data_IF_222056618472
#
_entry.id   IF_222056618472
#
_cell.length_a   1.000
_cell.length_b   1.000
_cell.length_c   1.000
_cell.angle_alpha   90.00
_cell.angle_beta   90.00
_cell.angle_gamma   90.00
#
_symmetry.space_group_name_H-M   'P 1'
#
loop_
_entity.id
_entity.type
_entity.pdbx_description
1 polymer ?
#
# COMPACT_ATOMS: atom_id res chain seq x y z
N UNK A 1 -14.86 -47.21 15.58
CA UNK A 1 -14.00 -46.37 15.63
C UNK A 1 -12.85 -46.28 14.76
N UNK A 2 -12.63 -45.75 13.77
CA UNK A 2 -11.56 -45.33 12.75
C UNK A 2 -11.25 -44.02 12.80
N UNK A 3 -10.13 -43.37 13.48
CA UNK A 3 -9.76 -42.47 13.39
C UNK A 3 -8.88 -42.54 11.76
N UNK A 4 -8.57 -41.14 10.92
CA UNK A 4 -8.13 -41.25 9.62
C UNK A 4 -7.82 -40.00 10.12
N UNK A 5 -6.49 -40.08 10.25
CA UNK A 5 -5.59 -38.46 10.74
C UNK A 5 -5.24 -38.13 9.06
N UNK A 6 -6.03 -36.84 8.55
CA UNK A 6 -5.06 -36.49 7.56
C UNK A 6 -4.37 -35.24 7.75
N UNK A 7 -3.06 -35.59 7.25
CA UNK A 7 -1.74 -34.57 7.78
C UNK A 7 -1.88 -34.06 5.68
N UNK A 8 -1.85 -33.11 5.93
CA UNK A 8 -1.80 -31.96 4.61
C UNK A 8 -1.06 -31.17 5.14
N UNK A 9 0.45 -31.41 4.57
CA UNK A 9 1.49 -30.80 4.43
C UNK A 9 1.59 -30.44 3.43
N UNK A 10 2.00 -29.12 2.74
CA UNK A 10 2.59 -28.39 2.28
C UNK A 10 3.04 -26.88 2.59
N UNK A 11 4.28 -27.52 2.85
CA UNK A 11 5.51 -26.32 2.86
C UNK A 11 5.44 -25.39 1.57
N UNK A 12 5.17 -24.22 1.23
CA UNK A 12 5.58 -23.61 -0.13
C UNK A 12 6.33 -22.60 0.66
N UNK A 13 7.83 -23.15 0.95
CA UNK A 13 8.85 -22.60 0.79
C UNK A 13 9.57 -21.25 -0.39
N UNK A 14 8.68 -20.04 -0.18
CA UNK A 14 9.60 -19.50 -1.54
C UNK A 14 9.84 -18.23 -0.81
N UNK A 15 10.98 -18.38 -0.49
CA UNK A 15 12.08 -17.11 0.28
C UNK A 15 12.72 -16.88 -1.01
N UNK A 16 12.08 -15.47 -2.02
CA UNK A 16 13.17 -14.94 -3.06
C UNK A 16 13.28 -13.99 -2.21
N UNK A 17 14.66 -14.10 -2.04
CA UNK A 17 15.85 -13.47 -1.93
C UNK A 17 16.50 -13.38 -3.18
N UNK A 18 16.11 -11.83 -3.63
CA UNK A 18 17.18 -11.58 -4.84
C UNK A 18 17.89 -10.17 -4.64
N UNK A 19 18.86 -10.58 -4.28
CA UNK A 19 20.13 -9.47 -4.52
C UNK A 19 20.32 -9.09 -6.11
N UNK A 20 20.07 -7.61 -6.04
CA UNK A 20 20.35 -7.51 -7.27
C UNK A 20 20.93 -6.03 -6.87
N UNK A 21 22.15 -6.05 -6.77
CA UNK A 21 23.25 -4.41 -7.05
C UNK A 21 24.01 -3.83 -8.09
N UNK A 22 23.45 -3.11 -8.84
CA UNK A 22 23.93 -2.76 -9.46
C UNK A 22 24.68 -1.25 -9.54
N UNK A 23 25.33 -1.29 -9.30
CA UNK A 23 26.33 0.17 -9.72
C UNK A 23 26.64 0.55 -10.94
N UNK A 24 25.66 2.11 -11.23
CA UNK A 24 25.85 2.75 -12.25
C UNK A 24 26.55 3.75 -12.07
N UNK A 25 27.60 4.11 -12.43
CA UNK A 25 29.06 5.03 -12.42
C UNK A 25 28.32 6.14 -13.24
N UNK A 26 27.39 7.42 -12.95
CA UNK A 26 27.37 7.88 -13.95
C UNK A 26 28.43 9.40 -13.85
N UNK A 27 28.90 9.31 -15.06
CA UNK A 27 30.02 10.39 -15.79
C UNK A 27 29.44 11.73 -16.41
N UNK A 28 29.04 12.61 -15.66
CA UNK A 28 28.60 13.50 -16.37
C UNK A 28 29.21 14.92 -16.58
N UNK A 29 30.27 15.56 -17.60
CA UNK A 29 30.69 16.54 -18.04
C UNK A 29 29.80 17.81 -17.95
N UNK A 30 30.28 19.02 -17.01
CA UNK A 30 29.39 20.20 -16.97
C UNK A 30 30.07 20.88 -18.40
N UNK A 31 28.90 21.34 -18.71
CA UNK A 31 28.82 22.62 -19.76
C UNK A 31 28.10 23.91 -18.85
N UNK A 32 28.86 25.42 -18.64
CA UNK A 32 28.53 26.18 -18.04
C UNK A 32 27.91 27.62 -18.95
N UNK A 33 27.39 28.41 -18.38
CA UNK A 33 25.29 28.64 -18.68
C UNK A 33 25.86 29.86 -19.54
N UNK A 34 24.87 29.59 -20.38
CA UNK A 34 24.75 31.80 -21.19
C UNK A 34 23.50 32.27 -20.64
N UNK A 35 23.81 33.58 -20.06
CA UNK A 35 22.78 34.29 -19.54
C UNK A 35 22.16 35.16 -20.56
N UNK A 36 21.14 35.12 -20.70
CA UNK A 36 20.15 36.22 -21.67
C UNK A 36 18.82 36.57 -21.14
N UNK A 37 18.97 37.55 -20.80
CA UNK A 37 18.21 38.31 -19.38
C UNK A 37 16.73 38.63 -20.14
N UNK A 38 15.71 38.48 -20.32
CA UNK A 38 14.35 39.16 -20.55
C UNK A 38 13.56 39.67 -19.95
N UNK A 39 13.03 40.23 -18.80
CA UNK A 39 11.60 40.66 -18.06
C UNK A 39 10.72 41.06 -18.96
N UNK A 40 9.47 39.37 -19.29
CA UNK A 40 7.94 39.63 -19.37
C UNK A 40 7.59 38.95 -18.79
N UNK A 41 6.46 39.44 -17.91
CA UNK A 41 5.70 38.52 -16.85
C UNK A 41 4.55 38.25 -18.08
N UNK A 42 4.37 36.79 -17.63
CA UNK A 42 3.37 36.13 -18.19
C UNK A 42 2.55 35.36 -17.01
N UNK A 43 1.29 35.73 -16.61
CA UNK A 43 0.33 35.02 -15.77
C UNK A 43 0.31 33.60 -16.17
N UNK A 44 1.37 32.99 -16.66
CA UNK A 44 1.19 31.43 -16.92
C UNK A 44 0.63 30.18 -16.09
N UNK A 45 -0.84 29.84 -16.06
CA UNK A 45 -1.08 28.99 -15.46
C UNK A 45 -0.60 28.26 -16.50
N UNK A 46 1.27 27.69 -15.54
CA UNK A 46 1.71 26.30 -16.66
C UNK A 46 0.95 25.21 -16.13
N UNK A 47 0.23 24.36 -17.36
CA UNK A 47 0.06 22.98 -17.39
C UNK A 47 1.38 22.68 -16.68
N UNK A 48 0.79 21.68 -16.00
CA UNK A 48 2.48 21.16 -15.36
C UNK A 48 2.70 20.05 -16.22
N UNK A 49 4.02 20.49 -16.82
CA UNK A 49 4.59 19.50 -17.94
C UNK A 49 4.47 17.68 -17.21
N UNK A 50 4.86 16.95 -18.44
CA UNK A 50 3.58 15.33 -18.25
C UNK A 50 5.00 15.14 -17.24
N UNK A 51 6.05 15.24 -17.79
CA UNK A 51 7.45 15.15 -16.69
C UNK A 51 7.25 15.68 -15.25
N UNK A 52 6.70 16.93 -14.98
CA UNK A 52 6.20 17.09 -13.57
C UNK A 52 5.10 16.40 -12.74
N UNK A 53 3.98 16.22 -13.67
CA UNK A 53 3.20 15.14 -13.03
C UNK A 53 3.80 14.18 -12.85
N UNK A 54 4.25 12.65 -13.68
CA UNK A 54 5.06 12.19 -13.91
C UNK A 54 6.00 11.63 -12.07
N UNK A 55 6.51 12.75 -12.00
CA UNK A 55 7.48 13.03 -11.09
C UNK A 55 6.68 13.20 -9.54
N UNK A 56 5.85 13.83 -9.67
CA UNK A 56 4.96 14.15 -8.24
C UNK A 56 4.42 12.31 -8.37
N UNK A 57 3.34 11.66 -9.20
CA UNK A 57 3.54 10.36 -8.88
C UNK A 57 4.78 9.22 -8.17
N UNK A 58 6.19 9.69 -8.19
CA UNK A 58 6.70 9.02 -7.48
C UNK A 58 6.97 9.45 -6.06
N UNK A 59 6.63 10.93 -5.79
CA UNK A 59 6.29 11.29 -4.64
C UNK A 59 5.58 10.75 -3.75
N UNK A 60 4.52 10.90 -4.35
CA UNK A 60 2.92 10.67 -3.96
C UNK A 60 2.68 9.30 -3.79
N UNK A 61 3.54 8.44 -4.12
CA UNK A 61 3.24 6.92 -3.63
C UNK A 61 3.84 6.58 -3.00
N UNK A 62 5.26 7.66 -2.64
CA UNK A 62 5.73 7.36 -1.15
C UNK A 62 5.01 7.36 0.01
N UNK A 63 5.15 8.56 -0.23
CA UNK A 63 4.19 9.77 0.98
C UNK A 63 2.38 8.49 0.93
N UNK A 64 2.05 8.28 0.10
CA UNK A 64 0.76 7.37 0.56
C UNK A 64 1.06 5.87 0.86
N UNK A 65 2.69 5.06 0.49
CA UNK A 65 2.69 3.69 0.52
C UNK A 65 2.95 3.39 2.01
N UNK A 66 4.18 4.75 2.83
CA UNK A 66 4.51 4.36 4.01
C UNK A 66 3.71 4.60 5.08
N UNK A 67 3.23 4.86 5.15
CA UNK A 67 1.96 5.33 6.38
C UNK A 67 1.00 3.78 6.05
N UNK A 68 0.20 3.45 4.73
CA UNK A 68 -0.10 2.27 4.36
C UNK A 68 0.62 1.06 5.07
N UNK A 69 1.55 1.05 4.63
CA UNK A 69 3.16 -0.43 5.45
C UNK A 69 3.22 -0.09 6.76
N UNK A 70 3.07 0.84 7.81
CA UNK A 70 3.53 0.96 8.65
C UNK A 70 1.85 0.60 9.43
N UNK A 71 0.76 0.78 8.95
CA UNK A 71 -0.09 0.25 9.56
C UNK A 71 -0.16 -1.59 9.34
N UNK A 72 0.03 -1.80 8.70
CA UNK A 72 0.51 -3.14 8.17
C UNK A 72 1.34 -3.58 9.06
N UNK A 73 2.12 -3.15 9.69
CA UNK A 73 3.10 -3.77 10.11
C UNK A 73 3.13 -3.75 11.64
N UNK A 74 1.59 -2.57 12.19
CA UNK A 74 1.49 -2.30 13.53
C UNK A 74 0.02 -3.95 13.83
N UNK A 75 -0.67 -4.08 12.55
CA UNK A 75 -1.35 -5.38 12.35
C UNK A 75 -0.68 -6.96 12.62
N UNK A 76 0.40 -6.67 11.52
CA UNK A 76 1.37 -8.10 12.17
C UNK A 76 2.09 -8.48 13.71
N UNK A 77 2.35 -6.64 14.34
CA UNK A 77 2.62 -7.07 15.75
C UNK A 77 1.09 -7.61 16.36
N UNK A 78 0.10 -6.66 16.00
CA UNK A 78 -0.82 -7.74 17.11
C UNK A 78 -1.02 -9.18 16.94
N UNK A 79 -1.03 -9.73 15.60
CA UNK A 79 -1.23 -10.64 15.03
C UNK A 79 -0.15 -11.96 15.96
N UNK A 80 1.35 -11.42 15.77
CA UNK A 80 2.17 -12.38 16.65
C UNK A 80 1.91 -12.54 17.79
N UNK A 81 0.80 -11.53 18.96
CA UNK A 81 0.58 -11.60 20.21
C UNK A 81 -0.75 -12.49 20.10
N UNK A 82 -1.78 -11.99 19.42
CA UNK A 82 -3.56 -12.79 19.42
C UNK A 82 -3.57 -13.97 18.92
N UNK A 83 -2.59 -14.48 17.76
CA UNK A 83 -3.32 -15.53 17.02
C UNK A 83 -2.90 -16.65 17.60
N UNK A 84 -3.80 -17.88 17.63
CA UNK A 84 -2.70 -19.12 17.94
C UNK A 84 -2.32 -20.28 16.83
N UNK A 85 -2.86 -19.48 15.70
CA UNK A 85 -2.50 -20.34 14.21
C UNK A 85 -0.82 -20.47 13.79
N UNK A 86 -0.13 -21.10 13.70
CA UNK A 86 1.22 -21.02 13.61
C UNK A 86 1.37 -20.52 12.15
N UNK A 87 0.46 -20.68 10.97
CA UNK A 87 -0.05 -20.28 9.90
C UNK A 87 0.18 -18.74 9.78
N UNK A 88 -0.79 -17.93 10.45
CA UNK A 88 -1.08 -16.50 10.75
C UNK A 88 0.24 -16.14 11.35
N UNK A 89 0.92 -16.35 12.33
CA UNK A 89 2.39 -15.90 13.05
C UNK A 89 2.94 -16.26 11.93
N UNK A 90 3.14 -17.10 11.20
CA UNK A 90 3.86 -16.77 9.87
C UNK A 90 4.35 -16.24 8.91
N UNK A 91 2.87 -15.87 8.39
CA UNK A 91 2.53 -14.72 7.50
C UNK A 91 2.86 -13.28 8.25
N UNK A 92 2.66 -13.09 9.62
CA UNK A 92 2.86 -11.94 10.02
C UNK A 92 4.09 -11.22 10.44
N UNK A 93 4.77 -12.38 10.88
CA UNK A 93 6.58 -12.22 10.92
C UNK A 93 7.10 -11.77 9.54
N UNK A 94 6.20 -12.35 8.25
CA UNK A 94 7.17 -12.23 6.73
C UNK A 94 6.68 -10.78 6.90
N UNK A 95 5.51 -10.50 6.79
CA UNK A 95 4.71 -9.02 6.32
C UNK A 95 5.49 -8.01 7.07
N UNK A 96 5.66 -8.35 8.40
CA UNK A 96 6.42 -7.63 9.24
C UNK A 96 8.04 -7.25 8.50
N UNK A 97 8.65 -8.26 8.66
CA UNK A 97 9.56 -8.01 8.39
C UNK A 97 9.99 -7.53 6.73
N UNK A 98 8.85 -7.79 6.33
CA UNK A 98 9.49 -7.42 4.32
C UNK A 98 8.90 -5.56 4.15
N UNK A 99 7.43 -5.37 5.18
CA UNK A 99 7.03 -4.08 4.90
C UNK A 99 7.74 -2.89 5.83
N UNK A 100 8.45 -3.42 6.96
CA UNK A 100 9.42 -2.80 7.64
C UNK A 100 10.51 -2.62 6.50
N UNK A 101 11.07 -3.60 5.43
CA UNK A 101 12.55 -3.11 4.73
C UNK A 101 11.72 -2.45 3.52
N UNK A 102 10.94 -2.37 3.00
CA UNK A 102 9.73 -1.60 1.98
C UNK A 102 9.97 -0.14 2.44
N UNK A 103 9.37 0.35 4.15
CA UNK A 103 9.84 1.69 4.55
C UNK A 103 10.63 2.57 4.79
N UNK A 104 11.53 1.42 4.89
CA UNK A 104 13.26 2.22 4.81
C UNK A 104 13.38 2.24 3.65
N UNK A 105 13.58 1.51 2.59
CA UNK A 105 13.91 1.69 1.33
C UNK A 105 13.25 3.07 1.27
N UNK A 106 12.02 3.28 0.99
CA UNK A 106 10.71 4.31 0.52
C UNK A 106 11.46 5.91 1.45
N UNK A 107 11.70 5.06 2.98
CA UNK A 107 12.67 6.90 3.45
C UNK A 107 13.64 7.29 2.76
N UNK A 108 14.63 6.26 2.44
CA UNK A 108 16.01 6.75 2.38
C UNK A 108 16.08 6.86 0.71
N UNK A 109 14.80 7.04 -0.03
CA UNK A 109 15.00 7.41 -1.75
C UNK A 109 13.97 8.93 -1.55
N UNK A 110 13.16 8.89 -0.39
CA UNK A 110 12.53 10.26 -0.47
C UNK A 110 13.42 11.33 -0.18
N UNK A 111 14.14 10.92 1.10
CA UNK A 111 15.06 12.16 1.36
C UNK A 111 16.69 12.36 0.60
N UNK A 112 16.56 11.41 -0.30
CA UNK A 112 17.64 11.31 -1.16
C UNK A 112 17.26 12.11 -2.61
N UNK A 113 15.84 12.19 -2.79
CA UNK A 113 15.37 12.67 -3.98
C UNK A 113 14.67 14.43 -3.69
N UNK A 114 13.98 14.42 -2.40
CA UNK A 114 13.70 15.50 -2.18
C UNK A 114 14.26 16.26 -1.07
N UNK A 115 14.81 16.00 -0.69
CA UNK A 115 16.06 17.10 0.33
C UNK A 115 14.95 16.60 1.98
N UNK A 116 14.28 16.41 1.88
CA UNK A 116 13.53 16.03 3.48
C UNK A 116 13.26 14.88 3.56
N UNK A 117 11.79 14.40 4.76
CA UNK A 117 11.82 12.96 5.65
C UNK A 117 10.42 13.14 4.89
N UNK A 118 9.93 12.11 4.85
CA UNK A 118 8.39 11.55 4.08
C UNK A 118 7.42 11.87 5.77
N UNK A 119 6.68 13.02 5.38
CA UNK A 119 5.26 13.60 5.85
C UNK A 119 4.83 12.70 7.13
N UNK A 120 4.71 12.71 8.15
CA UNK A 120 3.71 11.44 8.75
C UNK A 120 2.82 11.38 8.95
N UNK A 121 1.98 12.30 8.37
CA UNK A 121 0.38 12.78 8.31
C UNK A 121 0.10 13.03 6.65
N UNK A 122 1.09 12.52 5.31
CA UNK A 122 0.72 13.02 3.74
C UNK A 122 -0.45 12.67 3.80
N UNK A 123 -1.25 10.96 4.45
CA UNK A 123 -2.95 10.78 4.36
C UNK A 123 -3.28 12.17 4.53
N UNK A 124 -3.25 12.34 5.46
CA UNK A 124 -4.64 13.60 6.23
C UNK A 124 -4.69 15.02 4.90
N UNK A 125 -3.69 14.99 4.43
CA UNK A 125 -3.61 16.31 3.63
C UNK A 125 -4.56 15.71 2.46
N UNK A 126 -4.82 14.75 1.53
CA UNK A 126 -5.60 14.83 0.94
C UNK A 126 -6.72 14.33 0.62
N UNK A 127 -7.42 14.54 2.02
CA UNK A 127 -8.75 14.80 2.67
C UNK A 127 -9.18 16.47 2.31
N UNK A 128 -8.04 17.21 2.46
CA UNK A 128 -8.65 18.76 2.83
C UNK A 128 -8.57 19.38 1.28
N UNK A 129 -8.15 18.71 0.22
CA UNK A 129 -7.95 19.54 -1.40
C UNK A 129 -8.91 19.48 -1.98
N UNK A 130 -10.10 18.55 -1.64
CA UNK A 130 -11.33 18.21 -2.14
C UNK A 130 -12.38 19.35 -1.36
N UNK A 131 -11.81 20.13 -0.59
CA UNK A 131 -12.76 20.88 -0.03
C UNK A 131 -12.62 22.53 -0.50
N UNK A 132 -11.74 23.07 -1.26
CA UNK A 132 -11.67 24.03 -1.80
C UNK A 132 -11.52 24.69 -3.21
N UNK A 133 -11.99 23.31 -4.10
CA UNK A 133 -12.03 23.48 -5.56
C UNK A 133 -13.44 23.50 -5.27
N UNK A 134 -14.21 24.16 -6.13
CA UNK A 134 -15.84 23.94 -6.05
C UNK A 134 -16.74 24.82 -5.14
N UNK A 135 -16.51 26.08 -4.93
CA UNK A 135 -17.54 26.78 -3.86
C UNK A 135 -18.25 27.91 -4.97
N UNK A 136 -18.24 27.89 -6.14
CA UNK A 136 -19.20 28.74 -7.07
C UNK A 136 -19.94 27.96 -8.08
N UNK A 137 -21.36 27.56 -8.21
CA UNK A 137 -22.24 27.59 -8.79
C UNK A 137 -23.28 26.99 -8.21
N UNK A 138 -24.65 27.83 -7.65
CA UNK A 138 -25.61 27.16 -8.43
C UNK A 138 -26.83 25.78 -8.24
N UNK A 139 -27.34 26.21 -7.04
CA UNK A 139 -28.72 25.57 -7.06
C UNK A 139 -29.22 24.45 -7.53
N UNK A 140 -29.20 23.14 -6.44
CA UNK A 140 -30.61 22.53 -6.08
C UNK A 140 -30.55 21.85 -5.08
N UNK A 141 -31.99 22.29 -4.57
CA UNK A 141 -31.70 21.80 -3.31
C UNK A 141 -32.61 20.29 -2.80
N UNK A 142 -31.93 19.35 -2.84
CA UNK A 142 -32.24 18.12 -2.81
C UNK A 142 -31.54 17.10 -2.73
N UNK A 143 -31.42 16.44 -1.30
CA UNK A 143 -30.28 15.19 -0.60
C UNK A 143 -29.08 15.59 -0.30
N UNK A 144 -28.77 16.17 0.63
CA UNK A 144 -27.39 16.29 0.75
C UNK A 144 -27.44 17.02 2.66
N UNK A 145 -27.53 15.71 3.13
CA UNK A 145 -27.40 15.37 4.68
C UNK A 145 -26.98 13.88 4.64
N UNK A 146 -25.85 13.81 4.42
CA UNK A 146 -24.43 12.82 4.65
C UNK A 146 -23.35 13.55 5.04
N UNK A 147 -23.39 13.48 6.63
CA UNK A 147 -21.90 14.15 7.24
C UNK A 147 -20.68 14.13 6.51
N UNK A 148 -20.20 15.12 5.67
CA UNK A 148 -18.87 15.26 5.42
C UNK A 148 -17.52 14.42 6.10
N UNK A 149 -17.37 13.25 6.34
CA UNK A 149 -16.49 12.30 7.17
C UNK A 149 -16.28 11.13 6.69
N UNK A 150 -17.03 10.74 5.25
CA UNK A 150 -16.91 9.73 4.75
C UNK A 150 -16.35 9.85 3.05
N UNK A 151 -14.89 10.38 3.30
CA UNK A 151 -14.42 10.06 1.60
C UNK A 151 -12.95 9.76 1.65
N UNK A 152 -12.37 9.09 2.79
CA UNK A 152 -11.11 8.36 2.81
C UNK A 152 -11.67 6.85 3.79
N UNK A 153 -12.59 6.36 3.76
CA UNK A 153 -12.65 5.34 4.68
C UNK A 153 -12.24 4.13 4.18
N UNK A 154 -11.72 4.16 3.46
CA UNK A 154 -11.23 2.50 2.93
C UNK A 154 -9.57 2.13 3.45
N UNK A 155 -8.81 3.17 3.35
CA UNK A 155 -7.27 2.85 3.92
C UNK A 155 -7.25 2.51 5.04
N UNK A 156 -7.74 3.27 6.30
CA UNK A 156 -7.90 2.18 7.44
C UNK A 156 -8.05 1.20 7.70
N UNK A 157 -6.83 0.71 8.59
CA UNK A 157 -7.78 -0.53 9.30
C UNK A 157 -8.02 0.19 10.83
N UNK A 158 -8.92 -1.18 10.79
CA UNK A 158 -10.15 -0.91 11.98
C UNK A 158 -9.13 -1.80 13.40
N UNK A 159 -8.13 -0.71 13.62
CA UNK A 159 -7.24 -1.65 14.64
C UNK A 159 -7.92 -2.45 15.84
N UNK A 160 -8.66 -1.42 16.51
CA UNK A 160 -9.89 -1.62 17.74
C UNK A 160 -10.81 -2.55 17.29
N UNK A 161 -11.17 -2.76 16.22
CA UNK A 161 -12.06 -3.62 15.90
C UNK A 161 -10.89 -4.98 15.80
N UNK A 162 -9.92 -4.94 15.14
CA UNK A 162 -9.04 -6.58 15.25
C UNK A 162 -8.98 -6.79 16.56
N UNK A 163 -8.56 -6.06 17.82
CA UNK A 163 -8.06 -6.19 18.83
C UNK A 163 -9.23 -6.67 19.58
N UNK A 164 -10.69 -6.26 19.24
CA UNK A 164 -11.28 -6.59 19.94
C UNK A 164 -12.15 -7.93 19.42
N UNK A 165 -12.04 -8.06 18.22
CA UNK A 165 -12.67 -9.04 17.74
C UNK A 165 -12.43 -11.14 18.34
N UNK A 166 -13.69 -10.98 18.59
CA UNK A 166 -13.87 -13.02 19.08
C UNK A 166 -13.17 -13.44 18.20
N UNK A 167 -13.32 -13.76 17.11
CA UNK A 167 -12.25 -14.64 16.18
C UNK A 167 -11.36 -13.66 15.70
N UNK A 168 -10.15 -13.75 16.22
CA UNK A 168 -8.98 -12.27 15.60
C UNK A 168 -8.84 -13.06 14.14
N UNK A 169 -8.55 -14.69 14.26
CA UNK A 169 -7.60 -15.15 13.13
C UNK A 169 -8.88 -14.27 11.82
N UNK A 170 -10.24 -14.92 11.67
CA UNK A 170 -11.08 -14.32 10.77
C UNK A 170 -11.27 -12.64 10.79
N UNK A 171 -11.13 -12.08 11.58
CA UNK A 171 -11.13 -10.73 11.24
C UNK A 171 -9.78 -9.98 10.78
N UNK A 172 -8.41 -10.44 11.73
CA UNK A 172 -7.35 -10.04 10.78
C UNK A 172 -7.21 -10.52 9.32
N UNK A 173 -7.60 -12.19 8.92
CA UNK A 173 -7.66 -12.11 7.35
C UNK A 173 -8.67 -11.07 6.55
N UNK A 174 -9.73 -11.35 7.21
CA UNK A 174 -11.21 -10.00 6.54
C UNK A 174 -10.09 -8.76 6.34
N UNK A 175 -9.36 -7.89 7.08
CA UNK A 175 -9.01 -6.73 7.09
C UNK A 175 -7.64 -6.86 6.02
N UNK A 176 -6.99 -7.37 6.44
CA UNK A 176 -5.59 -7.55 5.64
C UNK A 176 -5.81 -8.02 4.06
N UNK A 177 -7.12 -8.80 3.70
CA UNK A 177 -7.06 -9.37 1.72
C UNK A 177 -7.47 -7.57 1.51
N UNK A 178 -8.43 -6.87 2.20
CA UNK A 178 -9.12 -5.86 2.02
C UNK A 178 -7.80 -4.45 2.23
N UNK A 179 -6.99 -4.55 2.93
CA UNK A 179 -5.56 -3.31 2.96
C UNK A 179 -4.61 -3.67 1.83
N UNK A 180 -4.26 -5.67 1.49
CA UNK A 180 -3.44 -5.54 0.40
C UNK A 180 -4.12 -5.28 -1.23
N UNK A 181 -5.54 -5.43 -1.33
CA UNK A 181 -5.73 -4.59 -2.36
C UNK A 181 -5.82 -3.61 -2.61
N UNK A 182 -5.83 -2.50 -1.61
CA UNK A 182 -5.97 -1.30 -1.75
C UNK A 182 -4.04 -0.81 -1.64
N UNK A 183 -3.03 -2.10 -1.07
CA UNK A 183 -1.72 -1.99 -1.89
C UNK A 183 -1.62 -2.10 -2.76
N UNK A 184 -2.19 -3.11 -3.15
CA UNK A 184 -2.03 -3.50 -5.33
C UNK A 184 -2.64 -2.13 -6.19
N UNK A 185 -3.57 -1.83 -5.87
CA UNK A 185 -4.04 -0.49 -6.62
C UNK A 185 -3.34 0.51 -6.52
N UNK A 186 -2.81 1.27 -5.49
CA UNK A 186 -1.80 1.99 -5.34
C UNK A 186 -0.57 2.05 -6.21
N UNK A 187 0.42 0.43 -6.19
CA UNK A 187 1.28 -0.14 -6.89
C UNK A 187 1.01 -0.33 -8.23
N UNK A 188 -0.33 -0.45 -8.65
CA UNK A 188 -0.10 -0.67 -10.20
C UNK A 188 -0.39 0.85 -10.66
N UNK A 189 -1.10 1.80 -10.04
CA UNK A 189 -0.93 3.12 -10.59
C UNK A 189 0.57 3.81 -10.93
N UNK A 190 1.44 3.14 -9.95
CA UNK A 190 2.80 3.43 -9.73
C UNK A 190 3.51 3.32 -10.66
N UNK A 191 3.19 1.77 -10.86
CA UNK A 191 4.01 1.19 -11.91
C UNK A 191 3.74 1.75 -13.29
N UNK A 192 2.54 2.10 -13.82
CA UNK A 192 2.27 2.64 -14.77
C UNK A 192 2.68 3.88 -14.90
N UNK A 193 2.90 4.68 -14.06
CA UNK A 193 3.46 6.13 -14.20
C UNK A 193 4.50 6.86 -13.96
N UNK A 194 5.14 5.82 -12.66
CA UNK A 194 6.10 6.63 -11.58
C UNK A 194 7.26 6.43 -12.95
N UNK A 195 8.60 7.67 -12.51
CA UNK A 195 9.39 8.17 -13.66
C UNK A 195 10.82 7.28 -13.07
N UNK A 196 10.86 6.74 -11.62
CA UNK A 196 11.53 6.24 -11.08
C UNK A 196 11.76 4.82 -11.43
N UNK A 197 12.96 4.10 -11.77
CA UNK A 197 12.87 2.71 -11.88
C UNK A 197 12.59 2.17 -10.89
N UNK A 198 13.43 2.58 -9.21
CA UNK A 198 13.12 1.74 -8.42
C UNK A 198 11.60 2.03 -7.74
N UNK A 199 10.98 2.87 -8.33
CA UNK A 199 9.31 2.88 -7.50
C UNK A 199 8.85 1.73 -8.68
N UNK A 200 8.90 1.89 -10.17
CA UNK A 200 7.94 0.65 -10.46
C UNK A 200 8.49 -0.80 -10.45
N UNK A 201 9.84 -0.88 -9.95
CA UNK A 201 10.11 -2.07 -9.19
C UNK A 201 9.83 -2.56 -8.02
N UNK A 202 9.53 -1.69 -6.83
CA UNK A 202 8.78 -1.94 -5.91
C UNK A 202 7.47 -1.79 -6.28
N UNK A 203 6.91 -1.51 -6.65
CA UNK A 203 5.28 -1.41 -7.29
C UNK A 203 4.98 -2.87 -7.55
N UNK A 204 6.13 -3.09 -8.46
CA UNK A 204 6.01 -4.85 -9.14
C UNK A 204 6.16 -5.80 -8.17
N UNK A 205 7.01 -5.72 -7.48
CA UNK A 205 7.24 -6.40 -5.93
C UNK A 205 6.34 -6.55 -5.40
N UNK A 206 5.51 -5.08 -5.00
CA UNK A 206 4.56 -5.56 -3.88
C UNK A 206 3.11 -6.09 -4.33
N UNK A 207 2.72 -5.62 -5.48
CA UNK A 207 1.62 -6.51 -6.31
C UNK A 207 2.25 -8.18 -6.19
N UNK A 208 2.70 -8.29 -6.41
CA UNK A 208 3.24 -10.01 -6.63
C UNK A 208 2.93 -10.47 -5.40
N UNK A 209 4.07 -9.64 -4.19
CA UNK A 209 3.82 -10.37 -3.00
C UNK A 209 2.44 -10.34 -1.87
N UNK A 210 1.31 -9.56 -2.24
CA UNK A 210 -0.01 -8.96 -1.49
C UNK A 210 -0.53 -9.74 -2.53
N UNK A 211 -0.38 -10.22 -3.50
CA UNK A 211 -1.49 -11.60 -4.46
C UNK A 211 -1.39 -13.16 -3.90
N UNK A 212 0.05 -13.24 -3.39
CA UNK A 212 -0.02 -14.65 -2.91
C UNK A 212 -0.15 -14.52 -1.81
N UNK A 213 0.30 -13.41 -0.68
CA UNK A 213 -0.69 -13.47 0.28
C UNK A 213 -1.88 -13.51 0.49
N UNK A 214 -2.74 -12.71 -0.51
CA UNK A 214 -4.56 -12.63 -0.86
C UNK A 214 -4.81 -13.74 -0.88
N UNK A 215 -3.97 -14.84 -1.84
CA UNK A 215 -4.51 -16.12 -2.15
C UNK A 215 -4.71 -16.66 -1.04
N UNK A 216 -2.81 -16.76 -0.29
CA UNK A 216 -2.98 -17.69 1.02
C UNK A 216 -4.06 -17.50 2.35
N UNK A 217 -4.49 -16.12 2.40
CA UNK A 217 -5.91 -16.07 3.14
C UNK A 217 -6.86 -16.23 2.62
N UNK A 218 -7.02 -16.31 1.88
CA UNK A 218 -8.53 -17.22 0.59
C UNK A 218 -8.82 -18.36 1.05
N UNK A 219 -7.75 -19.13 0.94
CA UNK A 219 -7.23 -20.58 1.17
C UNK A 219 -7.68 -21.39 2.52
N UNK A 220 -7.27 -20.23 3.53
CA UNK A 220 -7.43 -20.05 5.26
C UNK A 220 -8.80 -19.84 5.09
N UNK A 221 -9.63 -19.31 4.71
CA UNK A 221 -10.60 -18.49 5.32
C UNK A 221 -11.52 -19.89 4.81
N UNK A 222 -11.71 -19.88 3.44
CA UNK A 222 -12.50 -21.05 3.35
C UNK A 222 -12.17 -22.40 3.92
N UNK A 223 -10.98 -22.50 4.33
CA UNK A 223 -11.21 -23.55 4.88
C UNK A 223 -11.49 -23.76 6.04
N UNK A 224 -11.79 -22.48 7.10
CA UNK A 224 -11.61 -22.30 8.38
C UNK A 224 -12.95 -22.08 8.83
N UNK A 225 -13.14 -21.70 7.78
CA UNK A 225 -14.70 -20.70 8.02
C UNK A 225 -15.89 -21.09 7.29
N UNK A 226 -15.57 -21.92 5.98
CA UNK A 226 -16.48 -22.01 4.86
C UNK A 226 -16.75 -24.16 5.66
N UNK A 227 -18.38 -24.11 4.90
CA UNK A 227 -18.79 -24.84 5.78
C UNK A 227 -18.49 -25.68 4.19
N UNK A 228 -17.39 -27.39 4.22
CA UNK A 228 -17.66 -27.89 2.91
C UNK A 228 -19.06 -28.44 2.67
N UNK A 229 -19.26 -28.08 1.30
CA UNK A 229 -21.06 -28.51 0.72
C UNK A 229 -21.14 -29.47 1.31
N UNK A 230 -21.89 -29.97 1.71
CA UNK A 230 -22.71 -31.26 2.18
C UNK A 230 -23.17 -31.70 1.15
N UNK A 231 -22.21 -33.36 0.10
CA UNK A 231 -22.76 -33.86 -0.86
C UNK A 231 -23.99 -34.49 -0.41
N UNK A 232 -25.06 -33.93 -0.94
CA UNK A 232 -26.38 -34.56 -0.51
C UNK A 232 -26.26 -35.82 -1.88
N UNK A 233 -26.49 -37.02 -0.73
CA UNK A 233 -26.70 -38.46 -0.92
C UNK A 233 -27.61 -38.43 -1.69
N UNK A 234 -28.49 -38.81 -2.77
CA UNK A 234 -29.25 -39.00 -4.33
C UNK A 234 -29.04 -40.88 -4.09
#
# INVERSE_FOLDING_TARGET
>A
MKHRTLIYGLTGLLTSSVLAGLLITNNTQAQSPNSQHNTHHPSTQANPSQRGMMTQVDRHFIEMMVPHHEETVKMADLALTRTKRPEIKKLAETIKKDRSREVQRMRTWYKAWYGTEVPANAMAGMGMMRTQQGMDQGMNQGMMRMSGKHNMMGMEMHLEDLKNASDFDREFIRQMIHHNQMGMMMSQMAGNSATKPEIRNLAQSIIKTQTAEIAQMQQWYQVWYQPTPTQSQQ
#
